data_IF_879897768609
#
_entry.id   IF_879897768609
#
_cell.length_a   1.000
_cell.length_b   1.000
_cell.length_c   1.000
_cell.angle_alpha   90.00
_cell.angle_beta   90.00
_cell.angle_gamma   90.00
#
_symmetry.space_group_name_H-M   'P 1'
#
loop_
_entity.id
_entity.type
_entity.pdbx_description
1 polymer ?
#
# COMPACT_ATOMS: atom_id res chain seq x y z
N UNK A 1 14.16 -3.97 35.76
CA UNK A 1 14.78 -3.10 36.05
C UNK A 1 15.96 -2.10 35.31
N UNK A 2 16.36 -3.65 34.85
CA UNK A 2 17.57 -3.40 34.19
C UNK A 2 18.23 -4.71 32.99
N UNK A 3 18.38 -4.72 31.76
CA UNK A 3 18.60 -6.21 30.86
C UNK A 3 18.12 -6.56 29.77
N UNK A 4 16.75 -5.83 29.69
CA UNK A 4 16.51 -5.74 27.96
C UNK A 4 15.74 -4.79 27.08
N UNK A 5 17.49 -4.48 26.25
CA UNK A 5 16.81 -3.72 25.10
C UNK A 5 15.97 -3.78 24.22
N UNK A 6 14.48 -3.37 24.54
CA UNK A 6 13.85 -3.80 23.33
C UNK A 6 13.65 -2.76 23.23
N UNK A 7 13.60 -2.43 21.08
CA UNK A 7 13.05 -1.41 21.14
C UNK A 7 11.46 -1.13 20.34
N UNK A 8 10.92 -2.09 20.16
CA UNK A 8 9.52 -2.61 19.85
C UNK A 8 8.52 -1.66 21.49
N UNK A 9 9.28 -1.22 22.17
CA UNK A 9 8.14 -0.56 23.47
C UNK A 9 7.49 0.25 22.81
N UNK A 10 6.10 0.05 22.81
CA UNK A 10 4.46 0.78 22.45
C UNK A 10 4.00 1.77 23.12
N UNK A 11 3.68 0.56 24.65
CA UNK A 11 3.20 1.17 26.11
C UNK A 11 4.24 0.93 26.98
N UNK A 12 4.54 1.58 27.80
CA UNK A 12 4.74 2.19 29.18
C UNK A 12 4.01 2.11 30.11
N UNK A 13 3.62 0.97 31.17
CA UNK A 13 2.24 0.90 32.30
C UNK A 13 3.00 0.77 33.91
N UNK A 14 2.54 2.41 34.77
CA UNK A 14 2.92 2.36 35.81
C UNK A 14 1.77 2.15 36.70
N UNK A 15 1.93 0.76 36.87
CA UNK A 15 0.70 0.05 37.96
C UNK A 15 1.45 0.27 39.65
N UNK A 16 2.24 0.80 40.00
CA UNK A 16 3.37 1.12 41.11
C UNK A 16 3.69 2.03 41.03
N UNK A 17 3.82 3.08 42.23
CA UNK A 17 4.32 3.91 42.18
C UNK A 17 5.98 4.58 42.74
N UNK A 18 6.85 5.00 41.77
CA UNK A 18 8.15 5.65 41.37
C UNK A 18 8.74 6.35 42.25
N UNK A 19 9.62 5.88 43.06
CA UNK A 19 10.04 6.83 44.02
C UNK A 19 11.46 7.55 43.78
N UNK A 20 11.73 6.62 43.15
CA UNK A 20 13.24 7.07 42.15
C UNK A 20 12.90 8.01 40.93
N UNK A 21 13.02 9.64 40.69
CA UNK A 21 13.28 10.14 39.22
C UNK A 21 14.45 9.73 38.55
N UNK A 22 15.82 9.02 38.56
CA UNK A 22 16.26 8.29 37.78
C UNK A 22 15.66 7.30 37.33
N UNK A 23 15.27 5.93 38.07
CA UNK A 23 14.31 5.02 38.20
C UNK A 23 13.69 5.49 36.73
N UNK A 24 12.33 6.49 37.07
CA UNK A 24 11.38 7.04 36.22
C UNK A 24 11.70 7.31 34.80
N UNK A 25 13.18 7.89 34.57
CA UNK A 25 13.34 8.57 33.35
C UNK A 25 14.25 7.17 32.49
N UNK A 26 14.67 6.39 33.58
CA UNK A 26 15.35 5.25 32.93
C UNK A 26 13.87 4.12 32.02
N UNK A 27 12.72 4.15 33.18
CA UNK A 27 11.71 3.57 32.14
C UNK A 27 10.67 4.20 31.61
N UNK A 28 10.54 5.29 31.64
CA UNK A 28 10.45 6.32 30.23
C UNK A 28 11.79 5.97 28.95
N UNK A 29 12.51 5.60 28.92
CA UNK A 29 13.46 6.20 28.31
C UNK A 29 13.62 4.63 27.63
N UNK A 30 12.48 3.40 27.90
CA UNK A 30 12.30 2.44 26.80
C UNK A 30 11.77 2.43 25.72
N UNK A 31 10.66 3.52 26.20
CA UNK A 31 9.83 3.81 25.07
C UNK A 31 10.41 4.87 24.22
N UNK A 32 10.97 5.34 24.08
CA UNK A 32 11.44 6.69 23.66
C UNK A 32 12.23 6.47 22.00
N UNK A 33 12.71 5.02 22.27
CA UNK A 33 14.14 4.23 21.52
C UNK A 33 12.81 3.92 20.05
N UNK A 34 13.51 4.50 18.99
CA UNK A 34 13.26 4.19 17.27
C UNK A 34 13.54 2.80 17.35
N UNK A 35 12.32 2.28 16.84
CA UNK A 35 12.45 0.96 16.08
C UNK A 35 11.89 1.00 14.80
N UNK A 36 12.95 0.29 13.88
CA UNK A 36 12.47 0.04 12.47
C UNK A 36 11.12 -0.57 12.08
N UNK A 37 10.27 -0.20 10.60
CA UNK A 37 9.14 -1.37 10.98
C UNK A 37 9.63 -2.47 10.78
N UNK A 38 10.43 -3.01 9.82
CA UNK A 38 10.95 -4.81 10.37
C UNK A 38 10.76 -5.24 11.64
N UNK A 39 11.97 -4.78 12.91
CA UNK A 39 11.28 -4.97 13.86
C UNK A 39 10.37 -4.88 14.73
N UNK A 40 9.46 -4.30 14.58
CA UNK A 40 8.77 -3.84 14.85
C UNK A 40 7.19 -5.08 14.13
N UNK A 41 7.36 -4.97 12.98
CA UNK A 41 6.45 -6.54 12.23
C UNK A 41 6.80 -7.93 12.76
N UNK A 42 7.86 -8.05 13.14
CA UNK A 42 8.46 -8.96 13.75
C UNK A 42 7.68 -9.49 14.93
N UNK A 43 7.41 -8.51 15.72
CA UNK A 43 6.62 -8.59 17.04
C UNK A 43 4.96 -8.13 17.25
N UNK A 44 4.84 -7.92 16.05
CA UNK A 44 3.66 -6.80 15.99
C UNK A 44 3.43 -7.11 14.52
N UNK A 45 2.63 -8.16 14.15
CA UNK A 45 2.36 -8.17 12.54
C UNK A 45 1.15 -7.57 12.05
N UNK A 46 1.99 -6.30 11.45
CA UNK A 46 0.45 -5.41 11.01
C UNK A 46 1.38 -4.67 9.72
N UNK A 47 1.00 -4.38 8.35
CA UNK A 47 1.37 -3.81 7.74
C UNK A 47 1.77 -2.33 7.78
N UNK A 48 -0.10 -2.16 8.23
CA UNK A 48 0.21 -0.66 8.52
C UNK A 48 0.49 -0.06 10.40
N UNK A 49 1.17 -1.02 10.86
CA UNK A 49 2.02 -0.90 12.47
C UNK A 49 2.97 0.07 12.09
N UNK A 50 3.07 1.21 12.53
CA UNK A 50 4.40 1.65 12.84
C UNK A 50 4.57 2.63 14.02
N UNK A 51 5.88 2.19 14.43
CA UNK A 51 5.48 3.14 15.58
C UNK A 51 6.17 4.49 15.76
N UNK A 52 5.24 5.62 15.88
CA UNK A 52 5.57 7.09 15.42
C UNK A 52 5.46 7.67 17.14
N UNK A 53 4.64 6.56 18.03
CA UNK A 53 4.87 7.25 19.65
C UNK A 53 4.43 6.33 20.19
N UNK A 54 4.99 6.63 21.60
CA UNK A 54 4.79 5.68 22.29
C UNK A 54 3.74 6.41 23.20
N UNK A 55 2.80 5.28 24.17
CA UNK A 55 1.91 5.97 25.21
C UNK A 55 2.11 5.21 26.41
N UNK A 56 2.57 6.46 27.77
CA UNK A 56 2.36 6.04 28.98
C UNK A 56 1.08 6.01 29.64
N UNK A 57 0.40 5.03 30.23
CA UNK A 57 -0.26 4.80 31.50
C UNK A 57 0.00 4.38 32.51
N UNK A 58 -0.67 5.51 33.07
CA UNK A 58 -0.49 5.93 34.91
C UNK A 58 -1.23 5.63 35.57
N UNK A 59 -1.29 4.38 36.29
CA UNK A 59 -2.86 4.25 37.07
C UNK A 59 -2.21 4.62 38.21
N UNK A 60 -1.30 5.22 38.94
CA UNK A 60 -0.87 5.41 40.08
C UNK A 60 -0.49 7.05 40.38
N UNK A 61 -0.62 7.89 39.26
CA UNK A 61 -0.30 9.58 39.43
C UNK A 61 0.87 9.72 39.33
N UNK A 62 2.29 8.61 38.88
CA UNK A 62 3.35 9.08 38.83
C UNK A 62 3.47 10.18 38.47
N UNK A 63 3.26 10.20 37.14
CA UNK A 63 3.02 11.67 36.00
C UNK A 63 2.60 12.61 36.79
N UNK A 64 1.56 12.53 37.99
CA UNK A 64 1.12 14.30 37.94
C UNK A 64 2.50 14.70 38.99
N UNK A 65 3.00 13.76 39.74
CA UNK A 65 3.96 13.92 40.73
C UNK A 65 5.43 14.58 40.07
N UNK A 66 5.34 15.69 39.52
CA UNK A 66 6.57 16.22 38.45
C UNK A 66 7.44 15.55 38.72
N UNK A 67 8.41 14.78 38.09
CA UNK A 67 10.01 14.21 37.75
C UNK A 67 10.09 13.81 36.39
N UNK A 68 9.70 14.90 35.54
CA UNK A 68 10.28 14.90 34.17
C UNK A 68 11.34 16.39 34.09
N UNK A 69 12.45 15.87 33.30
CA UNK A 69 12.96 17.04 32.41
C UNK A 69 12.45 17.34 31.14
N UNK A 70 12.10 16.24 30.08
CA UNK A 70 11.66 16.20 29.05
C UNK A 70 10.13 16.48 29.38
N UNK A 71 9.26 17.37 28.93
CA UNK A 71 7.98 17.57 28.66
C UNK A 71 7.79 17.56 27.18
N UNK A 72 6.44 16.59 26.81
CA UNK A 72 6.19 16.27 25.53
C UNK A 72 5.58 17.54 24.97
N UNK A 73 6.32 18.17 23.63
CA UNK A 73 5.81 18.83 22.67
C UNK A 73 4.31 19.03 22.96
N UNK A 74 3.86 18.40 22.47
CA UNK A 74 2.37 18.44 22.25
C UNK A 74 1.71 18.52 23.24
N UNK A 75 0.79 19.36 23.77
CA UNK A 75 0.60 19.76 24.55
C UNK A 75 -1.26 20.04 24.37
N UNK A 76 -1.41 20.28 23.37
CA UNK A 76 -2.96 20.80 23.44
C UNK A 76 -3.58 18.82 22.49
N UNK A 77 -3.64 18.29 23.29
CA UNK A 77 -3.65 16.54 22.77
C UNK A 77 -5.23 16.58 22.15
N UNK A 78 -5.47 17.29 23.16
CA UNK A 78 -7.57 16.62 22.68
C UNK A 78 -7.66 18.09 21.62
N UNK A 79 -7.13 18.87 21.46
CA UNK A 79 -7.79 19.73 20.30
C UNK A 79 -6.98 19.61 18.49
N UNK A 80 -7.86 19.26 18.13
CA UNK A 80 -7.20 18.96 16.65
C UNK A 80 -6.36 19.88 15.56
N UNK A 81 -5.99 19.76 14.88
CA UNK A 81 -4.66 20.06 13.99
C UNK A 81 -5.64 21.58 13.11
N UNK A 82 -6.45 21.23 12.93
CA UNK A 82 -7.44 22.64 12.23
C UNK A 82 -7.73 23.68 13.25
N UNK A 83 -7.98 23.39 14.52
CA UNK A 83 -8.79 24.19 15.50
C UNK A 83 -6.84 25.04 15.87
N UNK A 84 -5.83 24.42 15.84
CA UNK A 84 -4.59 25.07 16.45
C UNK A 84 -4.22 26.09 15.48
N UNK A 85 -4.40 25.34 14.22
CA UNK A 85 -3.91 26.57 12.60
C UNK A 85 -4.97 27.53 12.77
N UNK A 86 -6.29 27.23 12.98
CA UNK A 86 -7.40 28.04 13.02
C UNK A 86 -6.80 28.96 13.87
N UNK A 87 -6.65 28.81 15.32
CA UNK A 87 -5.92 29.73 16.53
C UNK A 87 -4.83 30.84 16.40
N UNK A 88 -3.77 29.85 15.54
CA UNK A 88 -2.61 30.84 14.94
C UNK A 88 -2.99 31.82 13.97
N UNK A 89 -4.10 31.38 13.36
CA UNK A 89 -4.13 32.23 11.98
C UNK A 89 -4.79 33.44 12.64
N UNK A 90 -5.83 33.56 13.46
CA UNK A 90 -6.27 34.49 14.08
C UNK A 90 -5.31 35.13 15.60
N UNK A 91 -4.35 34.86 15.42
CA UNK A 91 -3.58 35.86 16.35
C UNK A 91 -3.12 35.04 17.51
N UNK A 92 -3.88 33.75 18.22
CA UNK A 92 -3.12 32.84 19.00
C UNK A 92 -1.39 32.48 19.22
N UNK A 93 -0.80 33.06 20.40
CA UNK A 93 0.74 33.09 20.20
C UNK A 93 1.00 31.75 21.31
N UNK A 94 0.30 31.39 22.14
CA UNK A 94 0.40 30.62 23.35
C UNK A 94 1.41 29.44 22.75
N UNK A 95 2.58 29.20 23.78
CA UNK A 95 3.72 28.09 23.61
C UNK A 95 2.94 26.92 23.61
N UNK A 96 1.75 26.33 24.20
CA UNK A 96 1.07 25.11 24.04
C UNK A 96 0.74 25.15 22.47
N UNK A 97 0.30 25.99 22.08
CA UNK A 97 -0.91 25.99 20.99
C UNK A 97 0.57 25.83 19.56
N UNK A 98 1.90 26.36 19.90
CA UNK A 98 2.59 25.83 19.14
C UNK A 98 3.43 25.07 19.14
N UNK A 99 3.69 25.09 20.33
CA UNK A 99 4.32 23.20 20.31
C UNK A 99 3.99 22.31 20.04
N UNK A 100 2.29 22.51 20.18
CA UNK A 100 1.67 21.26 19.64
C UNK A 100 1.49 21.48 18.15
N UNK A 101 1.50 22.43 17.34
CA UNK A 101 2.29 22.62 15.79
C UNK A 101 3.09 21.57 15.46
N UNK A 102 4.02 22.46 16.14
CA UNK A 102 5.46 22.17 15.88
C UNK A 102 5.66 20.48 15.98
N UNK A 103 4.85 19.55 16.95
CA UNK A 103 4.98 18.71 17.39
C UNK A 103 4.33 16.84 15.89
N UNK A 104 3.37 18.19 15.73
CA UNK A 104 2.47 17.49 14.80
C UNK A 104 3.07 17.89 13.48
N UNK A 105 3.67 18.75 13.00
CA UNK A 105 4.23 18.68 11.85
C UNK A 105 5.38 17.76 11.82
N UNK A 106 6.22 17.80 12.98
CA UNK A 106 7.78 17.12 12.30
C UNK A 106 7.01 15.50 12.50
N UNK A 107 5.86 14.98 12.77
CA UNK A 107 5.00 13.88 12.32
C UNK A 107 4.79 13.94 11.14
N UNK A 108 3.78 14.80 10.89
CA UNK A 108 3.07 14.36 9.57
C UNK A 108 4.44 15.07 8.46
N UNK A 109 5.97 15.29 8.32
CA UNK A 109 7.00 15.03 7.84
C UNK A 109 7.33 13.90 7.41
N UNK A 110 6.86 12.96 8.46
CA UNK A 110 7.34 11.15 8.30
C UNK A 110 6.61 10.09 7.18
N UNK A 111 5.38 10.83 7.18
CA UNK A 111 4.75 9.99 6.37
C UNK A 111 4.39 11.06 5.48
N UNK A 112 4.66 12.17 4.77
CA UNK A 112 4.31 13.06 3.51
C UNK A 112 5.06 12.49 1.90
N UNK A 113 4.06 12.38 1.58
CA UNK A 113 4.85 11.95 0.14
C UNK A 113 5.65 12.84 -0.53
N UNK A 114 6.66 12.52 -1.81
CA UNK A 114 7.34 13.75 -2.49
C UNK A 114 6.48 14.94 -3.08
N UNK A 115 5.53 14.52 -3.15
CA UNK A 115 4.43 15.77 -4.35
C UNK A 115 4.03 16.35 -2.81
N UNK A 116 3.62 15.97 -1.93
CA UNK A 116 3.21 16.61 -0.80
C UNK A 116 4.40 17.56 -0.19
N UNK A 117 5.44 17.32 -0.15
CA UNK A 117 6.67 18.12 0.37
C UNK A 117 6.60 19.33 -0.62
N UNK A 118 6.88 18.57 -1.71
CA UNK A 118 6.88 20.09 -2.69
C UNK A 118 6.04 20.88 -2.57
N UNK A 119 4.49 20.92 -2.67
CA UNK A 119 3.65 21.35 -2.35
C UNK A 119 3.65 22.64 -1.56
N UNK A 120 4.18 21.85 0.15
CA UNK A 120 4.26 22.58 1.15
C UNK A 120 5.24 23.37 1.21
N UNK A 121 6.38 22.96 0.00
CA UNK A 121 7.74 24.30 0.36
C UNK A 121 7.10 25.71 -0.84
N UNK A 122 6.25 25.25 -2.07
CA UNK A 122 5.27 26.00 -2.59
C UNK A 122 4.74 27.15 -1.48
N UNK A 123 4.18 26.82 -0.91
CA UNK A 123 2.97 27.22 -0.58
C UNK A 123 3.03 27.98 0.72
N UNK A 124 4.58 27.76 1.72
CA UNK A 124 5.27 27.94 3.00
C UNK A 124 6.27 29.07 2.35
N UNK A 125 6.92 29.84 1.50
CA UNK A 125 7.77 30.50 0.63
C UNK A 125 9.00 29.82 0.74
N UNK A 126 8.96 28.50 0.32
CA UNK A 126 10.50 28.10 0.66
C UNK A 126 10.68 26.79 1.74
N UNK A 127 9.78 27.01 2.74
CA UNK A 127 10.15 26.35 3.58
C UNK A 127 9.51 24.69 3.79
N UNK A 128 10.41 23.72 4.66
CA UNK A 128 9.93 22.30 4.88
C UNK A 128 9.07 22.12 6.08
N UNK A 129 8.41 20.86 5.52
CA UNK A 129 7.62 20.75 7.15
C UNK A 129 8.51 21.07 8.45
N UNK A 130 9.91 20.33 8.11
CA UNK A 130 10.82 20.59 9.24
C UNK A 130 12.01 21.74 9.82
N UNK A 131 11.55 23.10 8.59
CA UNK A 131 11.99 24.01 8.71
C UNK A 131 10.87 24.78 9.65
N UNK A 132 9.57 24.43 8.95
CA UNK A 132 8.33 25.15 9.77
C UNK A 132 8.20 24.79 11.35
N UNK A 133 8.56 23.35 11.97
CA UNK A 133 8.40 22.94 13.02
C UNK A 133 9.77 23.38 13.84
N UNK A 134 10.57 23.71 13.38
CA UNK A 134 11.98 24.14 13.92
C UNK A 134 12.12 25.67 13.90
N UNK A 135 11.65 26.16 13.39
CA UNK A 135 11.26 27.62 13.32
C UNK A 135 10.31 28.21 14.55
N UNK A 136 9.60 27.32 14.80
CA UNK A 136 8.02 27.41 16.04
C UNK A 136 9.47 27.10 17.39
N UNK A 137 10.11 25.94 17.18
CA UNK A 137 10.65 25.24 18.50
C UNK A 137 11.75 26.24 18.64
N UNK A 138 12.29 27.10 17.68
CA UNK A 138 13.55 27.79 18.36
C UNK A 138 12.91 29.14 18.41
N UNK A 139 11.75 29.41 17.96
CA UNK A 139 11.25 30.86 18.77
C UNK A 139 10.80 30.59 19.97
N UNK A 140 10.26 29.61 20.05
CA UNK A 140 9.96 29.72 21.76
C UNK A 140 11.04 29.00 22.84
N UNK A 141 12.07 28.55 22.46
CA UNK A 141 13.47 27.75 23.13
C UNK A 141 14.02 29.79 23.53
N UNK A 142 13.92 30.66 22.75
CA UNK A 142 14.78 32.10 22.57
C UNK A 142 13.95 32.69 24.39
N UNK A 143 13.14 32.25 24.50
CA UNK A 143 12.52 32.97 25.95
C UNK A 143 13.13 32.20 27.01
N UNK A 144 13.41 30.89 26.80
CA UNK A 144 13.96 29.93 28.06
C UNK A 144 15.49 30.32 28.31
N UNK A 145 16.31 30.74 27.30
CA UNK A 145 17.82 30.58 27.08
C UNK A 145 18.36 32.42 26.56
N UNK A 146 17.76 32.66 26.43
CA UNK A 146 18.79 34.02 25.43
C UNK A 146 18.69 35.59 25.94
N UNK A 147 19.55 36.26 26.24
CA UNK A 147 19.72 38.06 26.83
C UNK A 147 18.69 38.45 25.24
N UNK A 148 17.98 38.11 24.64
CA UNK A 148 17.70 38.78 23.56
C UNK A 148 16.71 39.59 23.86
N UNK A 149 16.59 41.25 23.33
CA UNK A 149 15.16 42.07 23.53
C UNK A 149 13.91 42.12 23.36
N UNK A 150 12.97 41.79 23.87
CA UNK A 150 11.36 41.33 23.88
C UNK A 150 10.95 41.78 22.40
N UNK A 151 11.66 42.29 21.63
CA UNK A 151 11.18 43.21 20.49
C UNK A 151 11.22 42.22 19.30
N UNK A 152 12.30 41.74 19.17
CA UNK A 152 13.14 40.84 18.17
C UNK A 152 12.73 39.16 18.88
N UNK A 153 12.77 39.03 20.05
CA UNK A 153 11.88 37.72 20.22
C UNK A 153 10.80 37.92 19.54
N UNK A 154 9.63 38.35 19.61
CA UNK A 154 8.36 38.40 19.52
C UNK A 154 8.12 38.59 17.90
N UNK A 155 9.43 39.35 17.35
CA UNK A 155 9.33 39.40 15.90
C UNK A 155 9.59 38.29 15.40
N UNK A 156 10.56 37.19 15.81
CA UNK A 156 10.67 35.97 15.48
C UNK A 156 9.92 34.84 15.59
N UNK A 157 8.91 35.06 16.71
CA UNK A 157 7.43 34.50 17.05
C UNK A 157 7.00 34.30 15.75
N UNK A 158 6.76 35.90 15.53
CA UNK A 158 5.68 36.49 14.40
C UNK A 158 5.92 35.88 12.55
N UNK A 159 7.22 35.50 12.78
CA UNK A 159 8.35 35.36 11.69
C UNK A 159 8.18 33.45 11.67
N UNK A 160 7.89 32.80 12.38
CA UNK A 160 7.48 31.49 12.37
C UNK A 160 6.37 31.21 12.12
N UNK A 161 5.11 31.90 12.26
CA UNK A 161 4.08 31.64 12.30
C UNK A 161 3.45 31.98 11.22
N UNK A 162 4.27 33.20 9.97
CA UNK A 162 3.46 33.81 9.10
C UNK A 162 3.10 32.68 8.35
N UNK A 163 4.01 32.04 7.54
CA UNK A 163 3.21 30.77 7.01
C UNK A 163 2.14 30.27 6.89
N UNK A 164 1.67 29.65 8.49
CA UNK A 164 -0.10 29.62 8.54
C UNK A 164 -0.89 30.31 8.48
N UNK A 165 -0.69 32.05 8.27
CA UNK A 165 -1.75 32.46 7.62
C UNK A 165 -2.22 32.50 6.51
N UNK A 166 -1.38 31.70 5.64
CA UNK A 166 -1.55 31.19 4.26
C UNK A 166 -2.93 29.99 3.89
N UNK A 167 -4.26 30.49 3.82
CA UNK A 167 -5.03 29.89 4.03
C UNK A 167 -5.25 28.22 3.17
N UNK A 168 -4.00 28.54 2.15
CA UNK A 168 -3.90 27.21 1.15
C UNK A 168 -2.61 26.07 1.64
N UNK A 169 -2.14 27.34 2.86
CA UNK A 169 -0.78 26.09 3.45
C UNK A 169 -1.25 25.23 4.42
N UNK A 170 -3.08 25.69 5.46
CA UNK A 170 -3.05 25.02 6.27
C UNK A 170 -3.93 24.00 5.57
N UNK A 171 -4.93 24.26 4.56
CA UNK A 171 -6.17 23.54 3.86
C UNK A 171 -4.81 22.11 3.11
N UNK A 172 -3.37 22.43 2.92
CA UNK A 172 -2.97 21.20 2.73
C UNK A 172 -2.46 20.58 3.58
N UNK A 173 -1.80 21.04 4.63
CA UNK A 173 -1.50 20.78 5.74
C UNK A 173 -2.61 19.47 6.10
N UNK A 174 -4.07 19.51 6.48
CA UNK A 174 -5.00 19.03 6.99
C UNK A 174 -5.53 18.01 5.89
N UNK A 175 -5.11 18.13 4.71
CA UNK A 175 -5.38 17.20 3.79
C UNK A 175 -4.68 16.03 3.35
N UNK A 176 -3.35 16.25 3.78
CA UNK A 176 -2.30 15.68 4.35
C UNK A 176 -2.41 14.71 5.71
N UNK A 177 -3.18 15.48 6.39
CA UNK A 177 -3.17 14.66 7.68
C UNK A 177 -4.34 14.08 8.00
N UNK A 178 -5.61 14.17 6.91
CA UNK A 178 -6.72 13.18 6.75
C UNK A 178 -5.98 11.92 5.48
N UNK A 179 -5.26 12.42 5.00
CA UNK A 179 -4.76 10.77 4.23
C UNK A 179 -3.86 9.82 5.06
N UNK A 180 -3.36 10.64 6.25
CA UNK A 180 -2.71 10.01 7.58
C UNK A 180 -3.38 9.62 8.22
N UNK A 181 -4.27 9.87 8.97
CA UNK A 181 -5.08 9.57 9.76
C UNK A 181 -5.60 8.51 9.20
N UNK A 182 -6.29 7.33 9.87
CA UNK A 182 -7.09 5.97 9.79
C UNK A 182 -8.74 6.65 9.83
N UNK A 183 -9.15 6.72 9.27
CA UNK A 183 -10.83 6.84 9.04
C UNK A 183 -11.36 5.58 10.25
N UNK A 184 -11.24 5.64 11.20
CA UNK A 184 -12.27 4.54 12.01
C UNK A 184 -13.66 4.73 11.88
N UNK A 185 -14.65 3.89 11.33
CA UNK A 185 -16.13 4.10 10.97
C UNK A 185 -16.16 3.63 12.52
N UNK A 186 -17.31 4.58 13.20
CA UNK A 186 -17.64 4.28 14.58
C UNK A 186 -19.28 4.34 14.20
N UNK A 187 -19.56 4.83 13.01
CA UNK A 187 -21.28 4.78 13.28
C UNK A 187 -21.94 3.88 12.61
N UNK A 188 -21.19 3.28 11.34
CA UNK A 188 -21.45 2.25 10.62
C UNK A 188 -21.36 1.17 11.50
N UNK A 189 -22.09 0.51 12.24
CA UNK A 189 -21.86 -0.40 13.26
C UNK A 189 -21.75 -1.90 12.25
N UNK A 190 -20.57 -2.11 11.80
CA UNK A 190 -20.23 -3.70 11.25
C UNK A 190 -21.34 -4.64 12.20
N UNK A 191 -21.91 -5.83 11.19
CA UNK A 191 -22.58 -6.74 11.95
C UNK A 191 -21.36 -7.91 11.34
N UNK A 192 -20.96 -9.07 12.20
CA UNK A 192 -20.00 -9.68 12.26
C UNK A 192 -21.35 -10.79 11.84
N UNK A 193 -20.90 -11.01 10.66
CA UNK A 193 -21.54 -12.34 9.79
C UNK A 193 -21.53 -13.66 10.08
N UNK A 194 -20.18 -13.42 10.08
CA UNK A 194 -19.40 -15.33 11.01
C UNK A 194 -17.79 -15.03 11.85
N UNK A 195 -18.28 -15.48 12.81
CA UNK A 195 -17.17 -16.03 13.66
C UNK A 195 -17.13 -17.44 14.48
N UNK A 196 -16.54 -18.51 13.56
CA UNK A 196 -16.83 -19.84 13.61
C UNK A 196 -15.36 -20.17 13.65
N UNK A 197 -14.54 -21.45 14.29
CA UNK A 197 -13.44 -21.76 14.25
C UNK A 197 -13.60 -22.84 12.77
N UNK A 198 -13.95 -22.59 11.69
CA UNK A 198 -14.01 -23.39 10.76
C UNK A 198 -12.28 -24.26 10.41
N UNK A 199 -12.92 -25.71 10.10
CA UNK A 199 -11.98 -26.51 10.12
C UNK A 199 -11.62 -26.53 8.33
N UNK A 200 -10.50 -26.51 8.07
CA UNK A 200 -10.18 -25.88 6.65
C UNK A 200 -11.08 -26.45 5.65
N UNK A 201 -12.16 -27.29 5.18
CA UNK A 201 -12.79 -27.55 4.14
C UNK A 201 -13.65 -26.62 4.17
N UNK A 202 -14.53 -26.54 5.11
CA UNK A 202 -15.83 -25.24 5.24
C UNK A 202 -15.49 -23.82 4.87
N UNK A 203 -13.84 -23.18 4.82
CA UNK A 203 -13.68 -21.80 4.43
C UNK A 203 -13.35 -21.89 3.16
N UNK A 204 -12.60 -22.88 3.01
CA UNK A 204 -12.39 -23.43 1.21
C UNK A 204 -13.68 -23.27 0.79
N UNK A 205 -14.69 -23.73 1.07
CA UNK A 205 -16.07 -24.20 0.43
C UNK A 205 -16.76 -22.59 0.49
N UNK A 206 -16.71 -21.86 1.66
CA UNK A 206 -17.13 -20.86 1.50
C UNK A 206 -16.55 -19.63 0.29
N UNK A 207 -15.56 -19.78 0.09
CA UNK A 207 -14.50 -18.63 -0.56
C UNK A 207 -14.72 -19.16 -1.97
N UNK A 208 -14.99 -20.61 -2.22
CA UNK A 208 -15.02 -20.47 -3.55
C UNK A 208 -16.73 -20.62 -3.98
N UNK A 209 -17.69 -20.98 -3.35
CA UNK A 209 -18.98 -20.44 -3.67
C UNK A 209 -19.10 -19.27 -3.54
N UNK A 210 -18.45 -18.23 -3.08
CA UNK A 210 -18.43 -16.90 -2.81
C UNK A 210 -17.92 -16.24 -4.21
N UNK A 211 -16.89 -16.65 -4.55
CA UNK A 211 -16.61 -16.71 -5.84
C UNK A 211 -17.36 -16.81 -7.26
N UNK A 212 -17.92 -17.81 -6.58
CA UNK A 212 -18.59 -18.75 -8.35
C UNK A 212 -20.00 -18.02 -8.47
N UNK A 213 -20.66 -17.31 -6.96
CA UNK A 213 -22.09 -16.36 -7.09
C UNK A 213 -21.74 -15.02 -7.58
N UNK A 214 -20.48 -14.66 -6.91
CA UNK A 214 -19.96 -13.36 -7.95
C UNK A 214 -19.88 -13.34 -8.92
N UNK A 215 -19.15 -14.35 -9.91
CA UNK A 215 -18.90 -14.19 -11.03
C UNK A 215 -20.25 -14.34 -11.89
N UNK A 216 -21.20 -15.31 -11.28
CA UNK A 216 -22.02 -15.72 -11.98
C UNK A 216 -23.08 -13.94 -11.96
N UNK A 217 -23.07 -13.58 -11.21
CA UNK A 217 -23.98 -11.99 -10.95
C UNK A 217 -23.28 -11.04 -11.36
N UNK A 218 -21.82 -10.93 -11.55
CA UNK A 218 -21.17 -9.60 -12.28
C UNK A 218 -21.18 -10.17 -13.66
N UNK A 219 -21.78 -11.04 -14.14
CA UNK A 219 -21.02 -11.42 -15.54
C UNK A 219 -21.02 -10.27 -16.87
N UNK A 220 -22.66 -9.88 -16.37
CA UNK A 220 -23.38 -8.77 -17.59
C UNK A 220 -22.26 -7.54 -17.14
N UNK A 221 -21.60 -7.20 -15.85
CA UNK A 221 -21.05 -5.70 -15.51
C UNK A 221 -19.57 -5.84 -15.79
N UNK A 222 -18.69 -6.89 -15.08
CA UNK A 222 -17.07 -6.44 -15.46
C UNK A 222 -16.66 -7.36 -16.97
N UNK A 223 -16.40 -6.41 -17.64
CA UNK A 223 -15.81 -6.52 -19.29
C UNK A 223 -14.80 -7.92 -19.03
N UNK A 224 -14.22 -8.26 -17.86
CA UNK A 224 -13.12 -9.67 -18.00
C UNK A 224 -14.34 -10.96 -18.07
N UNK A 225 -15.04 -10.69 -17.24
CA UNK A 225 -16.35 -11.67 -17.22
C UNK A 225 -17.26 -12.22 -18.48
N UNK A 226 -17.85 -10.66 -18.83
CA UNK A 226 -18.66 -10.67 -20.06
C UNK A 226 -17.81 -11.48 -21.32
N UNK A 227 -16.55 -10.84 -21.65
CA UNK A 227 -15.93 -11.56 -22.68
C UNK A 227 -15.42 -13.25 -22.30
N UNK A 228 -15.53 -14.10 -21.51
CA UNK A 228 -15.29 -15.24 -20.68
C UNK A 228 -16.52 -15.78 -20.67
N UNK A 229 -17.76 -15.34 -20.70
CA UNK A 229 -19.23 -15.55 -20.71
C UNK A 229 -19.53 -15.91 -22.03
N UNK A 230 -19.15 -15.28 -22.92
CA UNK A 230 -20.00 -14.65 -24.25
C UNK A 230 -18.76 -15.56 -25.25
N UNK A 231 -19.60 -16.71 -25.39
CA UNK A 231 -18.85 -17.30 -26.70
C UNK A 231 -20.15 -17.11 -27.86
N UNK A 232 -19.58 -16.05 -28.47
CA UNK A 232 -18.39 -16.31 -30.07
C UNK A 232 -17.97 -14.89 -29.93
N UNK A 233 -18.08 -14.23 -29.16
CA UNK A 233 -17.57 -12.42 -29.42
C UNK A 233 -16.28 -12.12 -29.67
N UNK A 234 -15.53 -11.70 -30.93
CA UNK A 234 -13.82 -12.22 -31.40
C UNK A 234 -13.49 -10.71 -30.29
N UNK A 235 -13.51 -10.58 -29.11
CA UNK A 235 -12.71 -9.50 -28.29
C UNK A 235 -11.95 -10.06 -27.94
N UNK A 236 -10.93 -9.64 -27.92
CA UNK A 236 -9.23 -9.89 -27.02
C UNK A 236 -9.65 -9.76 -25.66
N UNK A 237 -9.16 -10.80 -24.30
CA UNK A 237 -9.28 -10.06 -23.37
C UNK A 237 -7.96 -9.48 -23.14
N UNK A 238 -7.71 -8.32 -22.34
CA UNK A 238 -6.63 -7.32 -22.25
C UNK A 238 -6.32 -7.49 -20.70
N UNK A 239 -5.34 -7.17 -19.91
CA UNK A 239 -4.88 -7.11 -18.99
C UNK A 239 -5.52 -6.27 -18.13
N UNK A 240 -6.08 -5.28 -18.83
CA UNK A 240 -6.72 -4.29 -17.73
C UNK A 240 -7.76 -4.53 -17.44
N UNK A 241 -8.57 -5.28 -18.42
CA UNK A 241 -9.97 -6.24 -17.99
C UNK A 241 -9.94 -7.10 -16.55
N UNK A 242 -8.59 -7.97 -16.72
CA UNK A 242 -8.41 -8.90 -15.65
C UNK A 242 -7.82 -8.12 -14.58
N UNK A 243 -7.18 -6.92 -14.44
CA UNK A 243 -6.91 -6.28 -13.39
C UNK A 243 -8.14 -5.91 -12.70
N UNK A 244 -9.20 -5.21 -13.76
CA UNK A 244 -10.39 -4.44 -13.07
C UNK A 244 -11.03 -5.55 -12.29
N UNK A 245 -11.30 -6.72 -12.82
CA UNK A 245 -11.84 -8.17 -12.21
C UNK A 245 -11.10 -8.36 -10.74
N UNK A 246 -9.94 -8.32 -10.76
CA UNK A 246 -8.99 -8.49 -9.31
C UNK A 246 -9.46 -7.81 -8.51
N UNK A 247 -9.64 -5.66 -8.81
CA UNK A 247 -9.47 -5.30 -8.26
C UNK A 247 -11.18 -4.58 -7.35
N UNK A 248 -12.05 -5.65 -8.40
CA UNK A 248 -13.48 -5.93 -7.63
C UNK A 248 -13.24 -6.76 -6.48
N UNK A 249 -12.43 -7.88 -6.97
CA UNK A 249 -12.59 -9.53 -6.30
C UNK A 249 -11.98 -8.96 -4.73
N UNK A 250 -10.79 -7.85 -4.76
CA UNK A 250 -10.12 -7.23 -3.74
C UNK A 250 -11.29 -6.34 -2.84
N UNK A 251 -12.03 -5.45 -3.44
CA UNK A 251 -12.62 -4.78 -3.30
C UNK A 251 -14.11 -5.43 -1.84
N UNK A 252 -14.02 -4.36 -1.13
CA UNK A 252 -15.48 -4.84 -0.26
C UNK A 252 -16.67 -5.25 -0.34
N UNK A 253 -17.59 -5.99 -0.07
CA UNK A 253 -17.24 -6.59 0.87
C UNK A 253 -16.67 -8.68 0.58
N UNK A 254 -15.92 -8.73 -0.37
CA UNK A 254 -15.80 -9.71 -1.28
C UNK A 254 -14.09 -9.94 -0.17
N UNK A 255 -13.53 -9.17 -0.42
CA UNK A 255 -12.14 -9.39 0.50
C UNK A 255 -11.17 -10.56 -0.26
N UNK A 256 -11.54 -10.94 -1.73
CA UNK A 256 -11.06 -12.13 -1.72
C UNK A 256 -9.67 -12.39 -2.64
N UNK A 257 -8.57 -12.61 -2.16
CA UNK A 257 -7.23 -12.71 -2.99
C UNK A 257 -7.14 -14.31 -3.53
N UNK A 258 -6.35 -14.08 -4.96
CA UNK A 258 -6.64 -14.86 -5.78
C UNK A 258 -5.38 -16.11 -5.69
N UNK A 259 -4.68 -15.82 -5.07
CA UNK A 259 -3.69 -17.04 -4.54
C UNK A 259 -4.65 -17.80 -3.16
N UNK A 260 -5.37 -16.99 -2.14
CA UNK A 260 -5.98 -17.82 -1.15
C UNK A 260 -7.27 -18.35 -1.83
N UNK A 261 -7.79 -17.83 -2.93
CA UNK A 261 -8.60 -18.90 -3.61
C UNK A 261 -8.22 -19.89 -4.34
N UNK A 262 -6.94 -19.98 -5.44
CA UNK A 262 -6.52 -21.04 -5.57
C UNK A 262 -6.10 -22.07 -4.49
N UNK A 263 -5.74 -22.07 -3.27
CA UNK A 263 -5.49 -22.62 -2.84
C UNK A 263 -6.94 -23.57 -1.91
N UNK A 264 -8.20 -22.83 -1.81
CA UNK A 264 -9.14 -23.12 -1.48
C UNK A 264 -9.81 -23.89 -2.65
N UNK A 265 -9.88 -24.04 -4.40
CA UNK A 265 -9.45 -25.30 -4.66
C UNK A 265 -8.87 -25.97 -4.85
N UNK A 266 -7.73 -25.99 -4.38
CA UNK A 266 -6.44 -26.83 -3.90
C UNK A 266 -6.97 -28.17 -3.27
N UNK A 267 -7.57 -27.04 -2.20
CA UNK A 267 -8.17 -27.67 -0.98
C UNK A 267 -9.43 -28.83 -1.30
N UNK A 268 -10.68 -28.11 -2.10
CA UNK A 268 -11.57 -28.84 -2.49
C UNK A 268 -10.99 -29.91 -3.29
N UNK A 269 -10.79 -29.50 -4.65
CA UNK A 269 -10.19 -30.60 -5.85
C UNK A 269 -8.90 -31.18 -5.69
N UNK A 270 -8.53 -31.71 -5.15
CA UNK A 270 -6.52 -31.89 -5.11
C UNK A 270 -6.30 -32.56 -6.27
N UNK A 271 -7.04 -33.28 -7.01
CA UNK A 271 -7.05 -34.16 -8.28
C UNK A 271 -6.96 -33.16 -9.67
N UNK A 272 -7.63 -32.01 -9.56
CA UNK A 272 -8.02 -31.28 -10.70
C UNK A 272 -7.37 -29.75 -10.61
N UNK A 273 -6.52 -29.61 -9.83
CA UNK A 273 -5.52 -28.31 -9.49
C UNK A 273 -4.16 -28.37 -9.48
N UNK A 274 -3.14 -28.50 -10.22
CA UNK A 274 -1.89 -28.08 -10.51
C UNK A 274 -0.62 -26.65 -10.24
N UNK A 275 0.20 -26.93 -10.03
CA UNK A 275 0.90 -25.98 -9.58
C UNK A 275 0.54 -25.15 -8.34
N UNK A 276 0.27 -25.91 -7.13
CA UNK A 276 -0.52 -24.79 -6.05
C UNK A 276 0.80 -24.17 -5.14
N UNK A 277 1.96 -24.07 -5.39
CA UNK A 277 3.01 -23.78 -5.07
C UNK A 277 4.04 -22.41 -5.64
N UNK A 278 3.30 -22.41 -6.54
CA UNK A 278 4.12 -21.44 -7.52
C UNK A 278 3.54 -19.51 -7.46
N UNK A 279 4.38 -18.61 -7.26
CA UNK A 279 4.18 -17.25 -7.01
C UNK A 279 3.00 -16.82 -8.49
N UNK A 280 1.58 -16.24 -7.73
CA UNK A 280 0.75 -16.02 -9.10
C UNK A 280 0.86 -14.87 -9.77
N UNK A 281 0.65 -14.90 -10.88
CA UNK A 281 0.39 -13.87 -11.98
C UNK A 281 -1.21 -13.74 -11.76
N UNK A 282 -1.61 -12.22 -12.76
CA UNK A 282 -2.83 -12.37 -12.20
C UNK A 282 -3.92 -12.45 -13.45
N UNK A 283 -3.20 -12.65 -14.34
CA UNK A 283 -3.55 -13.88 -15.67
C UNK A 283 -3.91 -15.10 -15.13
N UNK A 284 -3.95 -15.67 -13.74
CA UNK A 284 -4.07 -16.77 -13.54
C UNK A 284 -5.48 -17.00 -12.78
N UNK A 285 -6.53 -15.49 -12.98
CA UNK A 285 -7.58 -15.21 -12.49
C UNK A 285 -8.05 -15.94 -14.14
N UNK A 286 -8.17 -15.70 -14.86
CA UNK A 286 -8.58 -16.33 -15.88
C UNK A 286 -8.60 -17.98 -15.98
N UNK A 287 -7.59 -18.68 -15.63
CA UNK A 287 -7.52 -19.60 -15.14
C UNK A 287 -9.01 -20.17 -14.31
N UNK A 288 -9.00 -19.41 -13.76
CA UNK A 288 -9.64 -19.27 -12.24
C UNK A 288 -11.03 -19.27 -12.37
N UNK A 289 -11.66 -18.32 -13.38
CA UNK A 289 -13.00 -18.06 -14.24
C UNK A 289 -13.24 -19.16 -14.75
N UNK A 290 -12.36 -19.81 -15.98
CA UNK A 290 -12.60 -20.92 -16.76
C UNK A 290 -12.88 -22.08 -15.85
N UNK A 291 -12.39 -22.33 -15.16
CA UNK A 291 -12.87 -23.82 -14.09
C UNK A 291 -13.58 -23.68 -13.14
N UNK A 292 -13.82 -22.49 -12.53
CA UNK A 292 -15.36 -21.84 -12.12
C UNK A 292 -16.78 -22.07 -13.10
N UNK A 293 -16.52 -21.82 -14.10
CA UNK A 293 -17.13 -21.94 -14.87
C UNK A 293 -17.46 -23.30 -15.47
N UNK A 294 -17.04 -24.24 -15.25
CA UNK A 294 -16.74 -25.77 -15.67
C UNK A 294 -16.32 -25.64 -17.47
N UNK A 295 -15.71 -24.24 -17.44
CA UNK A 295 -14.81 -24.43 -18.70
C UNK A 295 -14.12 -25.50 -19.48
N UNK A 296 -13.30 -25.92 -18.04
CA UNK A 296 -11.74 -26.75 -17.86
C UNK A 296 -12.03 -27.46 -16.51
N UNK A 297 -11.51 -29.13 -16.97
CA UNK A 297 -11.74 -29.89 -16.06
C UNK A 297 -10.23 -29.93 -14.86
N UNK A 298 -9.67 -29.34 -15.21
CA UNK A 298 -8.17 -28.71 -14.62
C UNK A 298 -8.13 -27.12 -14.53
N UNK A 299 -8.04 -26.92 -13.27
CA UNK A 299 -7.00 -25.38 -12.77
C UNK A 299 -5.74 -25.68 -13.19
N UNK A 300 -5.29 -25.09 -14.30
CA UNK A 300 -3.70 -24.90 -14.26
C UNK A 300 -3.24 -23.89 -14.76
N UNK A 301 -2.26 -22.86 -13.77
CA UNK A 301 -1.36 -21.91 -13.96
C UNK A 301 -1.49 -21.81 -15.68
N UNK A 302 -1.93 -20.14 -15.76
CA UNK A 302 -2.02 -19.18 -16.99
C UNK A 302 -1.26 -19.50 -18.10
N UNK A 303 0.74 -19.25 -17.11
CA UNK A 303 1.50 -19.44 -18.09
C UNK A 303 1.88 -21.01 -18.08
N UNK A 304 1.32 -21.61 -17.50
CA UNK A 304 1.82 -23.34 -17.88
C UNK A 304 0.94 -23.70 -19.33
N UNK A 305 -0.46 -22.97 -19.21
CA UNK A 305 -1.62 -23.37 -20.53
C UNK A 305 -1.07 -22.56 -21.86
N UNK A 306 -0.40 -21.24 -21.78
CA UNK A 306 0.44 -20.36 -22.60
C UNK A 306 1.52 -21.52 -23.71
N UNK A 307 1.98 -22.24 -22.65
CA UNK A 307 3.22 -22.42 -22.80
C UNK A 307 2.57 -24.33 -23.43
N UNK A 308 1.94 -24.79 -22.98
CA UNK A 308 1.27 -25.52 -23.89
C UNK A 308 0.55 -25.48 -25.38
N UNK A 309 -0.17 -24.03 -25.53
CA UNK A 309 -0.34 -24.11 -26.78
C UNK A 309 0.49 -23.67 -27.82
N UNK A 310 2.08 -22.51 -27.28
CA UNK A 310 2.97 -22.74 -27.52
C UNK A 310 2.87 -23.51 -28.82
N UNK A 311 3.68 -24.55 -27.47
CA UNK A 311 4.12 -25.76 -28.17
C UNK A 311 2.91 -26.51 -29.55
N UNK A 312 1.54 -26.72 -29.14
CA UNK A 312 1.04 -27.27 -29.92
C UNK A 312 1.15 -26.34 -31.36
N UNK A 313 0.74 -24.70 -31.22
CA UNK A 313 1.21 -24.04 -32.78
C UNK A 313 2.33 -24.24 -33.18
N UNK A 314 3.62 -24.14 -32.15
CA UNK A 314 4.92 -24.32 -33.01
C UNK A 314 4.95 -26.24 -33.73
N UNK A 315 4.00 -26.88 -33.45
CA UNK A 315 3.97 -27.73 -34.06
C UNK A 315 3.19 -27.89 -35.36
N UNK A 316 2.56 -27.01 -35.25
CA UNK A 316 1.18 -27.11 -36.38
C UNK A 316 2.22 -26.42 -37.43
N UNK A 317 3.38 -25.58 -37.04
CA UNK A 317 3.67 -24.74 -38.05
C UNK A 317 4.75 -25.48 -38.76
N UNK A 318 4.47 -25.49 -40.01
CA UNK A 318 5.00 -26.53 -40.78
C UNK A 318 6.18 -26.22 -41.77
N UNK A 319 7.01 -24.80 -41.23
CA UNK A 319 8.22 -24.63 -41.32
C UNK A 319 8.95 -24.49 -40.25
N UNK A 320 10.33 -25.15 -40.00
CA UNK A 320 11.17 -24.62 -38.79
C UNK A 320 11.59 -23.26 -38.61
N UNK A 321 11.41 -22.94 -37.54
CA UNK A 321 12.06 -21.39 -37.55
C UNK A 321 13.64 -21.15 -37.11
N UNK A 322 14.02 -20.47 -37.65
CA UNK A 322 15.59 -20.41 -36.98
C UNK A 322 15.69 -20.05 -35.43
N UNK A 323 16.98 -20.39 -34.97
CA UNK A 323 17.31 -20.30 -33.94
C UNK A 323 17.06 -18.75 -32.58
N UNK A 324 17.15 -18.26 -33.88
CA UNK A 324 16.73 -16.62 -33.44
C UNK A 324 15.17 -16.10 -33.41
N UNK A 325 14.73 -16.58 -34.42
CA UNK A 325 13.23 -16.17 -34.34
C UNK A 325 12.69 -16.99 -33.47
N UNK A 326 13.25 -18.66 -33.16
CA UNK A 326 12.56 -19.28 -31.48
C UNK A 326 12.29 -18.90 -30.53
N UNK A 327 13.91 -17.92 -30.27
CA UNK A 327 14.25 -17.37 -29.49
C UNK A 327 13.31 -16.19 -29.03
N UNK A 328 13.09 -15.59 -29.83
CA UNK A 328 11.90 -14.12 -30.25
C UNK A 328 10.69 -14.79 -30.12
N UNK A 329 10.14 -15.77 -30.48
CA UNK A 329 9.41 -16.32 -30.44
C UNK A 329 8.72 -17.01 -28.66
N UNK A 330 9.49 -17.40 -28.24
CA UNK A 330 9.81 -17.83 -26.68
C UNK A 330 9.76 -16.71 -26.17
N UNK A 331 9.75 -15.44 -25.92
CA UNK A 331 10.27 -14.02 -25.34
C UNK A 331 8.69 -13.50 -25.62
N UNK A 332 7.82 -13.64 -26.77
CA UNK A 332 7.33 -13.66 -26.72
C UNK A 332 5.74 -13.92 -26.05
N UNK A 333 5.90 -15.34 -26.19
CA UNK A 333 5.05 -16.38 -25.04
C UNK A 333 5.47 -15.98 -24.00
N UNK A 334 6.50 -15.32 -23.31
CA UNK A 334 6.71 -15.35 -22.16
C UNK A 334 5.91 -13.72 -21.64
N UNK A 335 5.93 -12.47 -22.33
CA UNK A 335 5.26 -11.96 -22.45
C UNK A 335 3.93 -11.90 -22.37
N UNK A 336 3.53 -12.83 -23.66
CA UNK A 336 1.62 -12.94 -23.46
C UNK A 336 1.44 -13.67 -22.02
N UNK A 337 2.58 -14.30 -21.67
CA UNK A 337 1.92 -15.01 -20.35
C UNK A 337 1.64 -14.08 -19.39
N UNK A 338 2.49 -13.44 -19.39
CA UNK A 338 2.43 -12.15 -17.90
C UNK A 338 0.70 -11.29 -18.35
N UNK A 339 0.93 -11.06 -19.30
CA UNK A 339 0.21 -9.75 -19.98
C UNK A 339 -1.25 -10.10 -20.58
N UNK A 340 -1.24 -11.41 -21.22
CA UNK A 340 -2.71 -11.74 -21.76
C UNK A 340 -2.37 -11.71 -23.46
N UNK A 341 -1.17 -10.56 -23.98
CA UNK A 341 -0.97 -10.52 -25.24
C UNK A 341 0.16 -10.00 -25.20
N UNK A 342 0.37 -9.56 -26.72
CA UNK A 342 1.34 -8.75 -27.05
C UNK A 342 1.12 -7.52 -28.06
N UNK A 343 1.26 -6.01 -28.30
CA UNK A 343 1.10 -4.93 -29.23
C UNK A 343 2.52 -4.77 -29.63
N UNK A 344 2.55 -4.11 -30.95
CA UNK A 344 3.81 -3.66 -31.54
C UNK A 344 4.47 -2.39 -30.73
N UNK A 345 4.07 -1.88 -29.75
CA UNK A 345 4.61 -1.03 -28.77
C UNK A 345 5.56 -1.98 -27.43
N UNK A 346 5.02 -3.13 -27.38
CA UNK A 346 5.85 -3.99 -26.48
C UNK A 346 7.28 -3.98 -26.73
N UNK A 347 7.23 -4.26 -28.03
CA UNK A 347 8.68 -4.35 -28.67
C UNK A 347 9.59 -3.53 -28.06
N UNK A 348 9.14 -2.35 -27.98
CA UNK A 348 9.76 -0.76 -27.38
C UNK A 348 10.15 -1.07 -25.62
N UNK A 349 10.02 -1.79 -25.05
CA UNK A 349 10.10 -2.06 -23.70
C UNK A 349 10.97 -3.23 -23.17
N UNK A 350 11.48 -3.51 -22.39
CA UNK A 350 12.17 -4.78 -21.54
C UNK A 350 11.29 -5.87 -21.56
N UNK A 351 11.63 -7.24 -22.03
CA UNK A 351 13.31 -7.01 -22.74
C UNK A 351 13.45 -7.09 -24.31
N UNK A 352 12.62 -7.15 -24.72
CA UNK A 352 12.54 -6.78 -26.20
C UNK A 352 13.63 -5.84 -26.75
N UNK A 353 13.26 -4.19 -26.43
CA UNK A 353 14.54 -3.49 -26.97
C UNK A 353 15.85 -4.32 -26.40
N UNK A 354 15.89 -4.50 -25.25
CA UNK A 354 17.84 -4.74 -25.19
C UNK A 354 18.43 -6.03 -26.33
N UNK A 355 17.06 -6.55 -26.97
CA UNK A 355 17.35 -7.51 -28.11
C UNK A 355 17.78 -6.51 -29.07
N UNK A 356 17.46 -5.42 -29.34
CA UNK A 356 17.28 -4.67 -30.99
C UNK A 356 15.66 -4.52 -31.17
N UNK A 357 14.85 -4.60 -30.12
CA UNK A 357 13.18 -3.89 -30.44
C UNK A 357 12.63 -4.35 -31.41
N UNK A 358 11.75 -3.24 -31.84
CA UNK A 358 10.83 -3.29 -33.32
C UNK A 358 12.05 -3.66 -34.22
N UNK A 359 12.76 -3.06 -34.62
CA UNK A 359 13.48 -2.77 -35.88
C UNK A 359 14.28 -4.24 -35.95
N UNK A 360 14.71 -5.54 -34.71
CA UNK A 360 15.49 -6.33 -34.96
C UNK A 360 13.90 -7.71 -35.45
N UNK A 361 13.02 -7.54 -34.53
CA UNK A 361 11.84 -8.43 -34.95
C UNK A 361 10.84 -8.53 -36.17
N UNK A 362 11.08 -6.69 -36.71
CA UNK A 362 10.82 -7.00 -38.07
C UNK A 362 11.64 -7.24 -39.08
N UNK A 363 13.11 -7.22 -38.76
CA UNK A 363 14.06 -8.48 -39.68
C UNK A 363 14.10 -9.62 -39.60
N UNK A 364 13.35 -10.13 -38.75
CA UNK A 364 13.28 -11.83 -38.68
C UNK A 364 11.96 -12.20 -39.09
N UNK A 365 11.11 -11.57 -38.97
CA UNK A 365 9.50 -11.73 -39.58
C UNK A 365 9.04 -10.93 -40.64
N UNK A 366 9.79 -10.08 -41.65
CA UNK A 366 9.64 -9.07 -42.20
C UNK A 366 8.04 -8.65 -42.33
N UNK A 367 7.22 -8.86 -43.21
CA UNK A 367 5.76 -8.38 -43.47
C UNK A 367 5.00 -9.72 -42.83
N UNK A 368 5.56 -11.03 -42.34
CA UNK A 368 4.55 -11.93 -41.49
C UNK A 368 4.36 -11.24 -40.13
N UNK A 369 4.91 -10.47 -39.92
CA UNK A 369 5.11 -10.12 -37.58
C UNK A 369 3.54 -9.84 -37.54
N UNK A 370 2.87 -8.76 -38.09
CA UNK A 370 1.51 -8.45 -37.66
C UNK A 370 0.85 -9.83 -37.46
N UNK A 371 1.21 -10.79 -38.95
CA UNK A 371 0.02 -11.51 -38.68
C UNK A 371 0.22 -12.86 -37.63
N UNK A 372 1.73 -13.51 -37.33
CA UNK A 372 2.53 -14.36 -36.71
C UNK A 372 2.00 -13.34 -35.06
N UNK A 373 2.06 -12.29 -34.76
CA UNK A 373 1.55 -11.57 -33.51
C UNK A 373 -0.06 -11.97 -33.24
N UNK A 374 -0.81 -11.93 -34.40
CA UNK A 374 -2.29 -12.01 -34.02
C UNK A 374 -2.48 -13.55 -33.88
N UNK A 375 -2.02 -14.37 -34.74
CA UNK A 375 -1.72 -15.75 -34.46
C UNK A 375 -1.69 -16.23 -33.21
N UNK A 376 -0.25 -15.91 -32.65
CA UNK A 376 0.08 -16.09 -31.58
C UNK A 376 -0.50 -15.47 -30.26
N UNK A 377 -1.08 -14.42 -30.25
CA UNK A 377 -2.72 -13.77 -29.07
C UNK A 377 -3.79 -14.63 -29.08
N UNK A 378 -3.80 -15.08 -30.74
CA UNK A 378 -5.29 -15.97 -30.54
C UNK A 378 -5.21 -17.02 -30.16
N UNK A 379 -4.15 -17.65 -30.35
CA UNK A 379 -3.79 -18.97 -30.25
C UNK A 379 -2.82 -19.49 -28.74
N UNK A 380 -2.41 -18.92 -28.32
CA UNK A 380 -1.99 -18.89 -26.74
C UNK A 380 -2.75 -18.10 -25.79
N UNK A 381 -3.83 -17.43 -25.81
CA UNK A 381 -5.05 -17.32 -25.19
C UNK A 381 -6.58 -18.08 -25.22
N UNK A 382 -6.23 -18.52 -26.39
CA UNK A 382 -7.33 -19.66 -26.33
C UNK A 382 -7.43 -20.76 -25.61
#
# INVERSE_FOLDING_TARGET
ATGTDIKPVEIVVFMRSVKSRSFFEQMKGRGVRVCNPTDLAAVNPGEHIKKDHFVIVDCVGVCERDKTDSRPMDSKKSVPLDKLLQAVSLGNVEDEVLSSIAARLARLDKDASDADRAKVVSLSGGKTLRDLARGIVDALAIDATQDMPPAQAEQRLRDSIWPFRTPALREQLLKMKQRADLVIDTVTKDTLLDAAFTVGSDRATALVQSFEQFIAQHKDEITALQILYSRPTRAPLKFEDVKALADALHAPPLNIDEGALWQAYATLRKDAVKGATQRRLLTDLVSLVRFAMQQTNELVPYPERVQANFKAWLAQHGKPFTAEQQHWLEMIRDHIAANLGIEIDDFEYAPFNAQGGLGKVHQLFGAELPKVIEELNRELAA
#
